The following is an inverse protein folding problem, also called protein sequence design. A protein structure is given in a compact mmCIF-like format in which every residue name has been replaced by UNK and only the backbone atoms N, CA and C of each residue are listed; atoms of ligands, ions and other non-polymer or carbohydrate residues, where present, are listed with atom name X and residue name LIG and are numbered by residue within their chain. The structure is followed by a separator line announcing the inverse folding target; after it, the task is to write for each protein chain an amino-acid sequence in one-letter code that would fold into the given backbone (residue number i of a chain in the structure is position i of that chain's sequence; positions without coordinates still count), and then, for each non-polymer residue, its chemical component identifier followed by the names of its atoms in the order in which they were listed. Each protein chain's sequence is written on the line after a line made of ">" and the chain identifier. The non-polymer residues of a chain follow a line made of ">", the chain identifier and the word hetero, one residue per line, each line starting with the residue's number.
data_IF_294402709056
#
_entry.id   IF_294402709056
#
_cell.length_a   1.000
_cell.length_b   1.000
_cell.length_c   1.000
_cell.angle_alpha   90.00
_cell.angle_beta   90.00
_cell.angle_gamma   90.00
#
_symmetry.space_group_name_H-M   'P 1'
#
loop_
_entity.id
_entity.type
_entity.pdbx_description
1 polymer ?
#
# COMPACT_ATOMS: atom_id res chain seq x y z
N UNK A 1 -21.61 7.72 -37.93
CA UNK A 1 -22.09 7.88 -36.68
C UNK A 1 -21.91 5.86 -35.65
N UNK A 2 -21.77 5.09 -36.40
CA UNK A 2 -21.59 3.75 -35.62
C UNK A 2 -19.77 3.94 -34.94
N UNK A 3 -19.09 4.23 -36.31
CA UNK A 3 -17.78 4.29 -36.27
C UNK A 3 -17.31 5.35 -35.90
N UNK A 4 -17.64 6.41 -34.96
CA UNK A 4 -17.30 7.60 -34.11
C UNK A 4 -17.49 7.25 -32.87
N UNK A 5 -18.32 6.31 -32.69
CA UNK A 5 -18.73 5.91 -31.08
C UNK A 5 -17.78 4.59 -30.46
N UNK A 6 -16.84 4.16 -31.58
CA UNK A 6 -15.47 2.65 -31.85
C UNK A 6 -14.23 3.94 -31.42
N UNK A 7 -14.18 5.23 -31.93
CA UNK A 7 -13.06 5.32 -31.80
C UNK A 7 -13.10 6.73 -30.66
N UNK A 8 -14.62 7.08 -30.41
CA UNK A 8 -14.51 8.17 -29.20
C UNK A 8 -15.18 7.27 -27.88
N UNK A 9 -14.72 6.14 -27.41
CA UNK A 9 -15.56 5.49 -25.90
C UNK A 9 -16.52 6.14 -24.98
N UNK A 10 -15.87 7.52 -24.96
CA UNK A 10 -15.95 8.47 -23.88
C UNK A 10 -17.25 9.11 -23.87
N UNK A 11 -18.40 7.88 -23.39
CA UNK A 11 -19.85 8.51 -22.87
C UNK A 11 -19.70 10.01 -22.20
N UNK A 12 -18.76 9.96 -21.43
CA UNK A 12 -18.74 11.06 -20.34
C UNK A 12 -17.85 12.67 -20.95
N UNK A 13 -17.18 12.19 -22.16
CA UNK A 13 -16.30 13.23 -22.73
C UNK A 13 -15.08 13.34 -22.45
N UNK A 14 -13.89 13.90 -23.06
CA UNK A 14 -12.54 13.37 -23.53
C UNK A 14 -11.62 13.01 -21.72
N UNK A 15 -10.88 12.53 -21.84
CA UNK A 15 -9.85 12.12 -20.82
C UNK A 15 -9.74 12.04 -19.52
N UNK A 16 -8.88 12.01 -18.24
CA UNK A 16 -8.82 11.32 -17.62
C UNK A 16 -10.32 11.62 -16.57
N UNK A 17 -11.23 12.86 -16.45
CA UNK A 17 -11.71 12.93 -15.24
C UNK A 17 -13.08 12.03 -16.08
N UNK A 18 -13.15 11.63 -17.65
CA UNK A 18 -14.38 11.40 -18.57
C UNK A 18 -13.98 9.57 -18.07
N UNK A 19 -13.27 9.31 -18.45
CA UNK A 19 -12.35 7.57 -17.71
C UNK A 19 -12.52 7.17 -16.79
N UNK A 20 -12.32 8.41 -15.73
CA UNK A 20 -12.88 7.61 -14.22
C UNK A 20 -14.75 7.88 -13.91
N UNK A 21 -14.97 8.61 -14.38
CA UNK A 21 -16.61 8.89 -14.65
C UNK A 21 -17.16 7.87 -14.84
N UNK A 22 -16.36 7.34 -16.59
CA UNK A 22 -17.22 6.28 -16.94
C UNK A 22 -16.94 4.64 -16.51
N UNK A 23 -15.62 4.73 -15.56
CA UNK A 23 -15.05 3.25 -14.92
C UNK A 23 -15.77 3.21 -13.98
N UNK A 24 -16.31 3.98 -12.92
CA UNK A 24 -16.93 4.50 -11.50
C UNK A 24 -18.65 3.97 -11.91
N UNK A 25 -19.77 4.52 -13.27
CA UNK A 25 -20.77 3.96 -14.05
C UNK A 25 -20.38 2.21 -14.45
N UNK A 26 -19.93 1.93 -15.03
CA UNK A 26 -19.36 0.69 -15.66
C UNK A 26 -19.07 -0.38 -14.82
N UNK A 27 -18.22 0.30 -13.73
CA UNK A 27 -17.05 -0.80 -12.97
C UNK A 27 -16.82 0.01 -11.72
N UNK A 28 -18.21 0.21 -10.53
CA UNK A 28 -18.13 1.09 -9.39
C UNK A 28 -17.12 0.10 -8.56
N UNK A 29 -17.31 -1.04 -8.15
CA UNK A 29 -16.37 -2.17 -7.44
C UNK A 29 -14.80 -1.94 -7.69
N UNK A 30 -14.09 -2.04 -8.61
CA UNK A 30 -13.09 -2.18 -9.15
C UNK A 30 -12.51 -1.14 -8.85
N UNK A 31 -13.45 0.17 -9.86
CA UNK A 31 -12.67 1.21 -9.76
C UNK A 31 -12.47 2.26 -8.15
N UNK A 32 -13.22 1.91 -7.67
CA UNK A 32 -12.93 2.18 -6.03
C UNK A 32 -11.98 1.26 -5.02
N UNK A 33 -12.15 0.33 -5.37
CA UNK A 33 -11.22 -0.91 -4.95
C UNK A 33 -10.27 -0.82 -5.15
N UNK A 34 -9.60 -0.69 -6.18
CA UNK A 34 -8.13 -0.57 -6.92
C UNK A 34 -7.16 0.26 -6.10
N UNK A 35 -7.62 1.90 -5.96
CA UNK A 35 -7.30 2.94 -5.36
C UNK A 35 -6.75 2.78 -3.38
N UNK A 36 -7.77 1.79 -3.86
CA UNK A 36 -7.91 0.81 -1.99
C UNK A 36 -6.55 0.09 -1.30
N UNK A 37 -6.57 -0.78 -2.77
CA UNK A 37 -5.82 -2.06 -2.82
C UNK A 37 -3.76 -1.32 -2.94
N UNK A 38 -3.65 -0.47 -3.54
CA UNK A 38 -2.66 0.65 -3.81
C UNK A 38 -2.46 1.34 -2.73
N UNK A 39 -3.15 1.81 -1.79
CA UNK A 39 -2.66 2.28 -0.70
C UNK A 39 -2.64 1.50 0.48
N UNK A 40 -3.25 0.50 0.25
CA UNK A 40 -2.87 -1.03 1.39
C UNK A 40 -1.62 -1.43 1.23
N UNK A 41 -0.88 -1.66 -0.18
CA UNK A 41 0.53 -2.13 -0.71
C UNK A 41 1.13 -1.12 0.16
N UNK A 42 0.98 0.51 -0.64
CA UNK A 42 1.61 1.39 0.31
C UNK A 42 1.87 1.50 1.70
N UNK A 43 1.07 1.58 2.12
CA UNK A 43 0.83 1.38 3.62
C UNK A 43 1.69 0.44 4.19
N UNK A 44 1.57 -0.95 3.80
CA UNK A 44 2.76 -2.40 4.11
C UNK A 44 3.58 -1.76 4.01
N UNK A 45 4.23 -1.49 2.87
CA UNK A 45 6.22 -1.06 2.14
C UNK A 45 6.15 -0.18 3.50
N UNK A 46 5.46 0.74 3.72
CA UNK A 46 6.02 2.07 4.43
C UNK A 46 6.35 1.74 6.14
N UNK A 47 5.66 0.23 6.32
CA UNK A 47 5.67 0.14 7.52
C UNK A 47 6.84 -1.18 7.97
N UNK A 48 6.70 -2.05 6.97
CA UNK A 48 7.68 -2.82 6.91
C UNK A 48 8.97 -1.87 6.60
N UNK A 49 9.58 -1.07 6.06
CA UNK A 49 10.53 -0.24 6.08
C UNK A 49 11.19 0.49 7.52
N UNK A 50 9.90 1.02 8.08
CA UNK A 50 10.03 1.72 9.27
C UNK A 50 10.24 0.75 10.28
N UNK A 51 9.97 -0.50 9.71
CA UNK A 51 9.68 -1.51 11.27
C UNK A 51 11.45 -1.88 11.42
N UNK A 52 12.21 -2.44 10.21
CA UNK A 52 13.29 -2.69 9.58
C UNK A 52 14.47 -1.83 9.84
N UNK A 53 14.11 -0.04 9.48
CA UNK A 53 15.06 0.71 10.00
C UNK A 53 15.14 1.11 11.13
N UNK A 54 14.02 0.70 12.56
CA UNK A 54 13.97 1.14 13.84
C UNK A 54 14.25 -0.27 14.98
N UNK A 55 15.10 -1.44 14.01
CA UNK A 55 15.29 -2.44 14.65
C UNK A 55 14.42 -2.66 15.39
N UNK A 56 12.97 -3.42 14.64
CA UNK A 56 11.80 -3.75 15.61
C UNK A 56 11.51 -4.67 15.92
N UNK A 57 12.21 -5.76 15.75
CA UNK A 57 12.85 -7.47 16.10
C UNK A 57 13.55 -7.26 17.27
N UNK A 58 13.86 -6.06 17.80
CA UNK A 58 14.82 -5.93 19.19
C UNK A 58 14.07 -5.44 20.47
N UNK A 59 12.99 -5.57 20.55
CA UNK A 59 11.95 -5.73 21.57
C UNK A 59 12.29 -6.35 22.78
N UNK A 60 12.24 -5.30 23.79
CA UNK A 60 12.83 -6.28 25.40
C UNK A 60 11.79 -6.97 25.55
N UNK A 61 10.70 -7.56 25.42
CA UNK A 61 9.97 -8.34 25.49
C UNK A 61 9.93 -9.32 24.25
N UNK A 62 10.19 -10.60 24.52
CA UNK A 62 10.09 -11.79 23.23
C UNK A 62 9.40 -12.99 23.63
N UNK A 63 8.71 -13.48 22.96
CA UNK A 63 8.02 -14.68 23.14
C UNK A 63 8.78 -15.87 23.72
N UNK A 64 10.18 -15.92 23.12
CA UNK A 64 10.95 -16.46 23.59
C UNK A 64 12.21 -16.57 24.14
N UNK A 65 12.41 -17.06 24.92
CA UNK A 65 13.77 -16.61 26.43
C UNK A 65 15.33 -16.68 25.27
N UNK A 66 15.62 -15.61 25.23
CA UNK A 66 16.60 -15.18 24.74
C UNK A 66 17.69 -14.65 24.88
N UNK A 67 18.77 -15.85 25.24
CA UNK A 67 20.09 -14.83 25.99
C UNK A 67 20.83 -13.84 25.17
N UNK A 68 21.17 -12.84 25.76
CA UNK A 68 21.95 -11.95 24.99
C UNK A 68 23.19 -11.60 25.39
N UNK A 69 24.27 -12.24 25.35
CA UNK A 69 26.09 -11.64 25.73
C UNK A 69 25.72 -9.90 25.86
N UNK A 70 26.73 -9.75 27.49
CA UNK A 70 26.89 -8.19 27.24
C UNK A 70 27.19 -7.37 26.33
N UNK A 71 28.25 -7.77 25.43
CA UNK A 71 28.65 -7.21 24.32
C UNK A 71 27.83 -7.13 23.56
N UNK A 72 27.24 -8.02 22.68
CA UNK A 72 26.17 -7.71 21.68
C UNK A 72 25.56 -6.77 21.32
N UNK A 73 25.77 -6.15 19.77
CA UNK A 73 25.39 -4.85 19.33
C UNK A 73 24.13 -4.70 19.64
N UNK A 74 23.01 -5.76 19.20
CA UNK A 74 21.79 -5.55 19.53
C UNK A 74 21.05 -5.28 20.85
N UNK A 75 22.02 -5.51 22.03
CA UNK A 75 21.64 -4.92 23.52
C UNK A 75 21.63 -3.80 23.60
N UNK A 76 22.31 -2.71 23.30
CA UNK A 76 22.72 -1.55 23.04
C UNK A 76 21.09 -0.50 22.22
N UNK A 77 20.25 -1.55 21.12
CA UNK A 77 19.19 -0.84 20.55
C UNK A 77 18.21 -1.80 21.15
N UNK A 78 18.11 -2.13 22.54
CA UNK A 78 16.83 -2.31 23.14
C UNK A 78 16.14 -1.11 23.52
N UNK A 79 15.15 -1.01 22.88
CA UNK A 79 14.15 0.81 23.36
C UNK A 79 13.22 -0.51 24.58
N UNK A 80 12.87 0.64 25.61
CA UNK A 80 11.74 0.04 26.42
C UNK A 80 10.99 0.26 25.91
#
# INVERSE_FOLDING_TARGET
>A
MRVEKILNPEKYGPGLKGMLRQSLHELPLITIGAPFCLLGVGLIMYHTYRYQKNDGNNRRYKFKYTLYRPDDPRVSNIKN
#
